data_IF_450551880019
#
_entry.id   IF_450551880019
#
_cell.length_a   1.000
_cell.length_b   1.000
_cell.length_c   1.000
_cell.angle_alpha   90.00
_cell.angle_beta   90.00
_cell.angle_gamma   90.00
#
_symmetry.space_group_name_H-M   'P 1'
#
loop_
_entity.id
_entity.type
_entity.pdbx_description
1 polymer ?
#
# COMPACT_ATOMS: atom_id res chain seq x y z
N UNK A 1 8.28 12.32 18.27
CA UNK A 1 7.30 11.14 17.90
C UNK A 1 7.42 11.03 16.30
N UNK A 2 8.86 11.39 16.03
CA UNK A 2 9.57 11.18 14.50
C UNK A 2 9.89 9.75 14.59
N UNK A 3 10.98 8.95 15.48
CA UNK A 3 10.86 7.24 15.44
C UNK A 3 10.84 6.40 15.32
N UNK A 4 9.77 6.72 15.69
CA UNK A 4 8.31 5.46 15.43
C UNK A 4 8.23 5.41 14.20
N UNK A 5 7.80 6.63 13.13
CA UNK A 5 8.02 6.34 12.06
C UNK A 5 8.45 6.19 11.01
N UNK A 6 9.93 6.39 11.38
CA UNK A 6 11.66 5.99 10.52
C UNK A 6 11.51 4.54 10.75
N UNK A 7 11.55 4.01 12.24
CA UNK A 7 11.84 2.65 12.29
C UNK A 7 10.42 1.74 11.72
N UNK A 8 9.28 1.97 11.45
CA UNK A 8 8.60 1.14 10.86
C UNK A 8 7.92 1.73 9.55
N UNK A 9 8.43 2.51 8.97
CA UNK A 9 7.91 2.68 7.67
C UNK A 9 9.03 2.21 6.76
N UNK A 10 10.21 1.59 7.13
CA UNK A 10 11.10 0.85 6.09
C UNK A 10 10.53 -0.98 6.49
N UNK A 11 10.15 -0.83 7.81
CA UNK A 11 9.86 -2.42 7.68
C UNK A 11 8.79 -2.48 7.02
N UNK A 12 7.30 -1.38 7.51
CA UNK A 12 6.45 -1.73 6.43
C UNK A 12 6.71 -1.46 4.85
N UNK A 13 8.04 -0.93 4.21
CA UNK A 13 8.43 -0.93 3.09
C UNK A 13 8.79 -2.49 2.22
N UNK A 14 9.71 -2.59 3.41
CA UNK A 14 10.03 -4.32 3.31
C UNK A 14 9.35 -5.51 2.59
N UNK A 15 7.73 -5.01 3.97
CA UNK A 15 7.30 -6.17 4.12
C UNK A 15 5.93 -6.16 2.81
N UNK A 16 5.61 -4.54 2.32
CA UNK A 16 4.81 -4.41 0.93
C UNK A 16 5.65 -5.07 0.11
N UNK A 17 7.09 -5.05 -0.29
CA UNK A 17 7.62 -5.33 -1.56
C UNK A 17 7.95 -6.78 -1.38
N UNK A 18 8.09 -7.65 -0.05
CA UNK A 18 8.04 -9.04 -0.16
C UNK A 18 6.66 -9.76 -0.22
N UNK A 19 5.48 -8.79 0.17
CA UNK A 19 4.71 -9.43 -0.36
C UNK A 19 4.01 -9.09 -2.02
N UNK A 20 4.68 -8.24 -2.55
CA UNK A 20 4.28 -7.99 -3.94
C UNK A 20 4.97 -9.22 -4.61
N UNK A 21 6.27 -9.22 -4.31
CA UNK A 21 7.26 -10.38 -5.16
C UNK A 21 6.17 -11.89 -4.96
N UNK A 22 6.23 -12.06 -3.42
CA UNK A 22 5.84 -13.26 -3.26
C UNK A 22 4.26 -13.39 -4.45
N UNK A 23 3.22 -12.64 -4.31
CA UNK A 23 1.98 -12.81 -4.74
C UNK A 23 2.89 -12.34 -6.49
N UNK A 24 3.16 -12.04 -7.17
CA UNK A 24 3.89 -12.05 -8.59
C UNK A 24 4.63 -13.70 -8.37
N UNK A 25 5.68 -14.01 -8.08
CA UNK A 25 5.70 -15.49 -8.08
C UNK A 25 4.75 -16.42 -7.88
N UNK A 26 3.99 -16.58 -6.97
CA UNK A 26 3.27 -17.77 -6.85
C UNK A 26 2.06 -17.41 -8.12
N UNK A 27 1.89 -15.90 -8.37
CA UNK A 27 0.79 -15.96 -9.40
C UNK A 27 1.33 -16.62 -10.93
N UNK A 28 2.79 -16.17 -11.08
CA UNK A 28 3.67 -17.61 -12.11
C UNK A 28 3.41 -18.75 -12.13
N UNK A 29 3.44 -19.10 -11.13
CA UNK A 29 3.61 -20.73 -10.24
C UNK A 29 2.36 -20.99 -10.93
N UNK A 30 1.22 -20.75 -10.18
CA UNK A 30 -0.21 -21.03 -10.33
C UNK A 30 -0.43 -21.51 -11.99
N UNK A 31 -0.03 -20.44 -12.89
CA UNK A 31 -0.19 -20.53 -14.42
C UNK A 31 0.58 -21.22 -15.56
N UNK A 32 2.25 -21.31 -14.61
CA UNK A 32 2.56 -22.09 -15.89
C UNK A 32 3.14 -23.74 -15.03
N UNK A 33 3.18 -23.71 -13.92
CA UNK A 33 3.16 -24.45 -12.86
C UNK A 33 2.80 -25.48 -13.64
N UNK A 34 2.67 -27.15 -13.72
CA UNK A 34 2.49 -28.23 -14.33
C UNK A 34 2.18 -28.86 -12.64
N UNK A 35 0.98 -28.74 -12.39
CA UNK A 35 0.54 -29.44 -10.92
C UNK A 35 0.59 -31.24 -11.17
N UNK A 36 0.88 -31.86 -10.54
CA UNK A 36 1.09 -33.26 -10.69
C UNK A 36 -0.02 -33.34 -9.71
N UNK A 37 -0.05 -32.96 -9.00
CA UNK A 37 -1.72 -33.36 -7.83
C UNK A 37 -2.17 -31.59 -7.37
N UNK A 38 -3.50 -32.15 -7.12
CA UNK A 38 -4.59 -30.92 -7.07
C UNK A 38 -4.24 -29.89 -5.56
N UNK A 39 -3.20 -30.63 -4.96
CA UNK A 39 -3.08 -30.69 -3.80
C UNK A 39 -1.95 -29.08 -3.49
N UNK A 40 -1.24 -29.27 -4.39
CA UNK A 40 -0.08 -28.49 -4.65
C UNK A 40 -0.74 -27.12 -5.31
N UNK A 41 -1.68 -27.29 -6.03
CA UNK A 41 -2.56 -25.88 -6.61
C UNK A 41 -3.18 -25.18 -5.89
N UNK A 42 -3.60 -26.11 -4.59
CA UNK A 42 -4.53 -25.57 -3.48
C UNK A 42 -3.42 -24.73 -2.69
N UNK A 43 -2.26 -25.56 -2.48
CA UNK A 43 -1.17 -24.50 -1.73
C UNK A 43 -1.10 -23.45 -2.26
N UNK A 44 -1.19 -23.29 -3.18
CA UNK A 44 0.23 -22.20 -4.64
C UNK A 44 -1.54 -20.93 -3.81
N UNK A 45 -2.82 -21.48 -4.19
CA UNK A 45 -3.74 -20.67 -3.94
C UNK A 45 -3.67 -20.22 -2.72
N UNK A 46 -3.85 -20.75 -1.81
CA UNK A 46 -3.82 -20.32 -0.01
C UNK A 46 -2.84 -19.81 0.49
N UNK A 47 -1.42 -19.66 -0.27
CA UNK A 47 -0.23 -18.99 0.07
C UNK A 47 -0.16 -17.42 -0.73
N UNK A 48 -1.06 -17.24 -2.54
CA UNK A 48 -1.62 -16.16 -2.75
C UNK A 48 -2.63 -15.74 -1.71
N UNK A 49 -3.69 -15.81 -1.69
CA UNK A 49 -4.42 -15.33 -0.47
C UNK A 49 -3.86 -14.69 0.82
N UNK A 50 -2.97 -15.35 1.45
CA UNK A 50 -2.51 -15.44 2.85
C UNK A 50 -1.45 -13.64 2.40
N UNK A 51 -0.20 -14.33 1.31
CA UNK A 51 0.50 -12.87 0.94
C UNK A 51 -0.75 -11.23 0.47
N UNK A 52 -1.84 -11.70 -0.45
CA UNK A 52 -2.73 -10.70 -0.64
C UNK A 52 -3.28 -10.03 1.02
N UNK A 53 -3.78 -11.38 2.04
CA UNK A 53 -4.15 -10.32 3.01
C UNK A 53 -2.93 -9.96 4.15
N UNK A 54 -1.72 -10.18 3.98
CA UNK A 54 -0.95 -9.25 4.40
C UNK A 54 -0.58 -7.64 4.02
N UNK A 55 -0.61 -8.16 2.47
CA UNK A 55 -0.30 -6.86 2.12
C UNK A 55 -1.52 -5.21 2.43
N UNK A 56 -2.94 -6.22 2.51
CA UNK A 56 -4.36 -5.28 2.78
C UNK A 56 -3.89 -4.74 4.12
N UNK A 57 -3.20 -6.13 5.63
CA UNK A 57 -3.45 -5.48 6.52
C UNK A 57 -2.27 -4.69 6.86
N UNK A 58 -1.31 -3.53 5.93
CA UNK A 58 -0.52 -3.28 6.18
C UNK A 58 -1.10 -1.60 5.25
N UNK A 59 -1.52 -2.04 3.74
CA UNK A 59 -1.75 -0.86 3.39
C UNK A 59 -3.26 0.23 3.94
N UNK A 60 -3.79 -1.50 4.18
CA UNK A 60 -5.70 -0.07 4.70
C UNK A 60 -5.57 0.36 5.72
N UNK A 61 -4.90 -0.08 7.27
CA UNK A 61 -4.98 0.69 8.15
C UNK A 61 -4.47 2.32 8.30
N UNK A 62 -2.63 2.41 7.21
CA UNK A 62 -1.96 2.84 6.96
C UNK A 62 -2.73 4.25 6.30
N UNK A 63 -3.54 3.50 4.73
CA UNK A 63 -4.27 4.69 4.42
C UNK A 63 -5.69 5.49 5.21
N UNK A 64 -6.07 4.82 6.35
CA UNK A 64 -7.42 5.07 6.68
C UNK A 64 -6.87 6.29 8.18
N UNK A 65 -5.71 6.01 8.55
CA UNK A 65 -4.44 6.51 9.37
C UNK A 65 -4.34 7.99 8.50
N UNK A 66 -4.01 8.00 7.52
CA UNK A 66 -3.79 8.78 6.19
C UNK A 66 -4.84 10.01 6.09
N UNK A 67 -5.48 9.33 5.89
CA UNK A 67 -7.48 10.18 5.79
C UNK A 67 -7.64 10.71 7.32
N UNK A 68 -7.78 9.76 7.70
CA UNK A 68 -7.81 10.71 9.29
C UNK A 68 -7.23 11.96 10.20
N UNK A 69 -5.95 11.59 9.13
CA UNK A 69 -5.21 12.77 9.52
C UNK A 69 -5.41 14.26 8.47
N UNK A 70 -5.53 13.70 7.63
CA UNK A 70 -6.17 14.84 6.60
C UNK A 70 -7.49 15.89 6.65
N UNK A 71 -8.14 14.49 7.63
CA UNK A 71 -9.72 15.02 7.44
C UNK A 71 -8.98 16.05 9.40
N UNK A 72 -9.10 15.39 10.17
CA UNK A 72 -8.35 15.87 11.44
C UNK A 72 -7.72 17.39 11.09
N UNK A 73 -6.83 17.27 10.37
CA UNK A 73 -5.89 19.16 9.95
C UNK A 73 -7.06 19.50 9.26
N UNK A 74 -8.05 19.46 8.36
CA UNK A 74 -9.26 20.14 7.52
C UNK A 74 -10.17 20.95 8.68
N UNK A 75 -10.49 20.22 9.44
CA UNK A 75 -11.39 20.52 10.78
C UNK A 75 -10.43 21.68 11.52
N UNK A 76 -8.91 21.17 11.87
CA UNK A 76 -8.23 22.33 12.72
C UNK A 76 -7.59 23.37 11.94
N UNK A 77 -7.60 23.42 10.43
CA UNK A 77 -7.45 24.44 9.64
C UNK A 77 -8.85 25.35 9.42
N UNK A 78 -10.49 24.78 9.68
CA UNK A 78 -11.18 25.85 9.65
C UNK A 78 -11.69 26.36 11.55
N UNK A 79 -11.17 25.80 12.34
CA UNK A 79 -11.30 26.13 13.84
C UNK A 79 -10.89 27.37 13.87
N UNK A 80 -9.86 27.90 13.24
CA UNK A 80 -9.47 29.15 13.64
C UNK A 80 -10.14 29.95 12.97
N UNK A 81 -11.13 29.87 12.04
CA UNK A 81 -11.95 30.71 11.01
C UNK A 81 -13.03 31.13 12.05
N UNK A 82 -13.83 30.48 13.03
CA UNK A 82 -14.88 30.36 13.32
C UNK A 82 -14.30 31.29 15.07
N UNK A 83 -12.96 31.03 15.59
CA UNK A 83 -12.65 31.42 16.85
C UNK A 83 -12.05 32.89 16.77
N UNK A 84 -12.63 34.14 16.79
CA UNK A 84 -12.93 35.38 16.37
C UNK A 84 -11.22 35.76 16.88
N UNK A 85 -11.11 37.16 16.33
CA UNK A 85 -9.64 37.66 16.07
C UNK A 85 -9.05 38.33 17.14
N UNK A 86 -8.95 37.74 18.57
CA UNK A 86 -8.05 38.53 19.30
C UNK A 86 -6.51 37.84 19.61
N UNK A 87 -6.47 36.42 19.21
CA UNK A 87 -4.92 36.10 19.28
C UNK A 87 -4.06 35.58 18.03
N UNK A 88 -3.54 36.64 17.54
CA UNK A 88 -2.78 36.11 16.23
C UNK A 88 -1.48 35.22 16.30
N UNK A 89 -1.07 35.54 17.43
CA UNK A 89 0.11 34.04 17.59
C UNK A 89 0.39 33.16 18.20
N UNK A 90 -1.08 33.09 19.08
CA UNK A 90 -1.65 31.66 19.22
C UNK A 90 -2.00 30.95 17.94
N UNK A 91 -2.60 31.52 17.44
CA UNK A 91 -3.06 31.31 15.68
C UNK A 91 -1.40 30.23 14.88
N UNK A 92 -0.76 31.37 15.06
CA UNK A 92 0.43 31.01 14.24
C UNK A 92 1.55 30.01 15.11
N UNK A 93 1.63 29.95 16.24
CA UNK A 93 2.00 28.64 16.67
C UNK A 93 1.62 27.34 16.84
N UNK A 94 -0.16 27.21 16.59
CA UNK A 94 -1.04 26.11 16.02
C UNK A 94 -0.82 26.13 14.68
N UNK A 95 -0.83 26.27 13.77
CA UNK A 95 -0.78 26.27 12.04
C UNK A 95 0.36 26.11 12.42
N UNK A 96 1.64 26.10 12.83
CA UNK A 96 3.27 25.84 12.81
C UNK A 96 2.89 24.08 12.90
N UNK A 97 2.43 24.10 14.40
CA UNK A 97 2.49 22.56 14.80
C UNK A 97 1.63 21.70 13.95
N UNK A 98 0.46 21.68 12.85
CA UNK A 98 -0.40 21.70 12.18
C UNK A 98 0.33 21.25 10.65
N UNK A 99 1.18 22.32 10.48
CA UNK A 99 2.12 22.34 8.88
C UNK A 99 3.00 21.26 9.26
N UNK A 100 3.04 20.71 10.32
CA UNK A 100 4.12 19.11 10.16
C UNK A 100 3.77 18.62 9.78
N UNK A 101 3.91 18.19 8.20
CA UNK A 101 3.13 17.20 7.61
C UNK A 101 3.64 15.66 7.75
N UNK A 102 2.74 15.14 8.70
CA UNK A 102 2.70 13.94 9.40
C UNK A 102 1.90 12.86 8.54
N UNK A 103 2.02 12.37 7.44
CA UNK A 103 2.06 10.93 7.03
C UNK A 103 2.58 9.82 7.10
N UNK A 104 2.27 9.06 7.33
CA UNK A 104 2.39 7.59 7.26
C UNK A 104 2.65 7.70 6.07
N UNK A 105 3.98 7.92 5.36
CA UNK A 105 4.69 7.46 4.12
C UNK A 105 5.55 5.56 4.40
N UNK A 106 5.28 5.32 3.26
CA UNK A 106 5.97 4.16 3.21
C UNK A 106 7.47 4.55 2.52
N UNK A 107 8.45 4.79 3.19
CA UNK A 107 9.70 5.23 3.37
C UNK A 107 10.08 6.45 2.86
N UNK A 108 9.38 7.42 3.17
CA UNK A 108 9.23 8.91 2.77
C UNK A 108 9.07 9.10 1.04
N UNK A 109 8.77 7.28 0.15
CA UNK A 109 8.74 7.61 -1.17
C UNK A 109 6.98 7.35 -1.69
N UNK A 110 6.18 6.88 -1.29
CA UNK A 110 5.31 6.59 -1.11
C UNK A 110 4.32 7.13 0.15
N UNK A 111 3.26 7.77 -0.29
CA UNK A 111 1.98 8.14 0.82
C UNK A 111 1.34 6.83 0.26
N UNK A 112 0.92 6.10 1.55
CA UNK A 112 -0.04 4.98 1.78
C UNK A 112 -1.76 5.81 1.60
N UNK A 113 -2.20 5.52 -0.14
CA UNK A 113 -3.50 5.59 -0.14
C UNK A 113 -3.98 4.64 -0.67
N UNK A 114 -5.19 4.45 -0.92
CA UNK A 114 -5.93 3.37 -1.61
C UNK A 114 -5.73 3.20 -3.43
N UNK A 115 -5.54 3.93 -3.62
CA UNK A 115 -4.80 3.66 -5.36
C UNK A 115 -3.12 2.71 -5.28
N UNK A 116 -2.67 2.54 -4.41
CA UNK A 116 -1.50 1.84 -4.21
C UNK A 116 -2.21 0.63 -4.56
N UNK A 117 -3.40 -0.24 -3.98
CA UNK A 117 -4.01 -1.15 -3.87
C UNK A 117 -4.19 -1.70 -5.54
N UNK A 118 -5.26 -0.39 -6.08
CA UNK A 118 -5.66 -0.75 -7.33
C UNK A 118 -4.24 -0.98 -8.17
N UNK A 119 -3.34 0.19 -8.09
CA UNK A 119 -2.03 -0.29 -8.67
C UNK A 119 -0.97 -1.48 -8.97
N UNK A 120 -1.03 -2.07 -7.54
CA UNK A 120 -0.72 -3.46 -7.29
C UNK A 120 -1.57 -4.41 -7.96
N UNK A 121 -2.68 -4.52 -7.62
CA UNK A 121 -3.93 -5.40 -8.45
C UNK A 121 -3.36 -5.18 -10.17
N UNK A 122 -3.79 -4.38 -10.93
CA UNK A 122 -3.61 -3.48 -11.32
C UNK A 122 -1.99 -3.96 -12.61
N UNK A 123 -1.12 -4.04 -12.00
CA UNK A 123 -0.35 -4.21 -12.39
C UNK A 123 0.15 -5.81 -12.51
N UNK A 124 -0.07 -6.62 -11.30
CA UNK A 124 -0.12 -8.06 -11.60
C UNK A 124 -1.04 -8.45 -12.06
N UNK A 125 -2.01 -8.10 -13.08
CA UNK A 125 -3.00 -8.32 -14.30
C UNK A 125 -2.60 -8.10 -15.60
N UNK A 126 -1.85 -6.67 -15.77
CA UNK A 126 -1.15 -6.45 -16.75
C UNK A 126 -0.05 -7.13 -17.15
N UNK A 127 1.03 -7.71 -15.75
CA UNK A 127 1.94 -8.69 -16.25
C UNK A 127 1.82 -10.13 -16.53
N UNK A 128 0.35 -10.82 -15.91
CA UNK A 128 -0.33 -11.79 -15.97
C UNK A 128 -0.77 -11.99 -17.23
N UNK A 129 -1.05 -11.07 -18.04
CA UNK A 129 -1.80 -11.03 -19.55
C UNK A 129 -0.84 -11.39 -20.43
N UNK A 130 0.27 -10.03 -19.99
CA UNK A 130 1.87 -9.95 -20.87
C UNK A 130 2.15 -11.23 -21.47
N UNK A 131 2.05 -12.15 -19.87
CA UNK A 131 3.15 -13.44 -19.84
C UNK A 131 2.27 -14.61 -20.35
N UNK A 132 0.55 -14.39 -20.00
CA UNK A 132 0.02 -15.57 -20.83
C UNK A 132 -0.02 -15.40 -22.45
N UNK A 133 0.02 -14.16 -22.65
CA UNK A 133 0.03 -13.85 -24.27
C UNK A 133 1.29 -14.06 -25.02
N UNK A 134 2.19 -14.31 -24.19
CA UNK A 134 4.00 -14.40 -24.47
C UNK A 134 4.25 -15.94 -24.76
N UNK A 135 3.69 -16.40 -23.36
CA UNK A 135 4.03 -17.91 -23.49
C UNK A 135 3.10 -18.42 -24.55
N UNK A 136 1.87 -18.35 -24.97
CA UNK A 136 1.50 -18.87 -25.67
C UNK A 136 1.98 -18.89 -27.32
N UNK A 137 2.70 -17.95 -27.08
CA UNK A 137 3.27 -17.32 -28.76
C UNK A 137 4.36 -18.73 -28.73
N UNK A 138 5.42 -18.81 -27.23
CA UNK A 138 6.34 -19.58 -27.58
C UNK A 138 5.80 -21.08 -27.45
N UNK A 139 4.98 -21.29 -26.76
CA UNK A 139 4.30 -23.12 -27.05
C UNK A 139 3.99 -23.07 -28.16
N UNK A 140 3.72 -22.82 -29.31
CA UNK A 140 3.04 -22.22 -31.15
C UNK A 140 4.44 -22.53 -31.85
N UNK A 141 5.18 -22.16 -31.42
CA UNK A 141 6.84 -22.19 -32.09
C UNK A 141 7.75 -23.14 -32.16
N UNK A 142 7.34 -23.75 -31.14
CA UNK A 142 8.38 -25.19 -30.83
C UNK A 142 7.66 -26.69 -31.07
#
# INVERSE_FOLDING_TARGET
MTDFEECFSFSAFTIVLMSMISLFMTGYEIVFHNYDFPLDLLHSCVYAIYALSHLLLIIVPASITNEATEAAKSVAMSLPYEISSNEKELKFESQKCFFQKKFLTLWNIYVLDRSLIFTAIGTLLTYGILLGTLGKKLSVRM
#
